data_IF_462242651975
#
_entry.id   IF_462242651975
#
_cell.length_a   1.000
_cell.length_b   1.000
_cell.length_c   1.000
_cell.angle_alpha   90.00
_cell.angle_beta   90.00
_cell.angle_gamma   90.00
#
_symmetry.space_group_name_H-M   'P 1'
#
loop_
_entity.id
_entity.type
_entity.pdbx_description
1 polymer ?
#
# COMPACT_ATOMS: atom_id res chain seq x y z
N UNK A 1 -22.08 8.20 9.00
CA UNK A 1 -22.39 9.08 8.32
C UNK A 1 -23.71 8.13 7.25
N UNK A 2 -24.87 8.90 6.77
CA UNK A 2 -25.79 8.79 6.03
C UNK A 2 -25.32 8.12 4.87
N UNK A 3 -24.11 8.68 4.04
CA UNK A 3 -23.66 7.69 2.86
C UNK A 3 -23.15 6.47 2.94
N UNK A 4 -22.56 6.16 4.51
CA UNK A 4 -22.23 4.82 4.40
C UNK A 4 -22.72 3.94 4.78
N UNK A 5 -24.62 3.86 4.60
CA UNK A 5 -25.32 3.06 5.33
C UNK A 5 -25.56 2.36 4.41
N UNK A 6 -25.40 0.67 4.83
CA UNK A 6 -25.45 -0.26 3.67
C UNK A 6 -24.47 -0.35 2.53
N UNK A 7 -23.68 0.11 2.95
CA UNK A 7 -22.43 -0.42 1.60
C UNK A 7 -21.45 -1.27 1.86
N UNK A 8 -21.65 -1.85 3.37
CA UNK A 8 -20.51 -2.25 4.08
C UNK A 8 -19.51 -2.24 4.29
N UNK A 9 -18.98 -0.74 4.03
CA UNK A 9 -17.56 -0.10 4.60
C UNK A 9 -18.45 0.45 6.01
N UNK A 10 -16.94 0.37 6.46
CA UNK A 10 -16.89 0.81 7.98
C UNK A 10 -16.63 2.34 7.85
N UNK A 11 -17.54 3.11 8.84
CA UNK A 11 -17.61 4.49 9.05
C UNK A 11 -16.54 4.62 9.77
N UNK A 12 -15.96 5.65 9.48
CA UNK A 12 -14.75 6.34 9.59
C UNK A 12 -14.14 6.84 10.85
N UNK A 13 -15.44 7.27 11.88
CA UNK A 13 -15.38 6.96 13.54
C UNK A 13 -14.93 5.82 13.90
N UNK A 14 -15.40 4.72 13.37
CA UNK A 14 -15.12 3.26 13.74
C UNK A 14 -13.94 2.76 13.67
N UNK A 15 -13.22 3.38 12.45
CA UNK A 15 -11.94 2.86 11.83
C UNK A 15 -10.67 2.75 13.25
N UNK A 16 -10.07 1.55 13.38
CA UNK A 16 -8.92 1.30 14.40
C UNK A 16 -7.58 2.18 14.54
N UNK A 17 -6.93 2.48 14.92
CA UNK A 17 -5.74 3.61 14.35
C UNK A 17 -4.89 2.08 14.00
N UNK A 18 -3.91 2.32 12.90
CA UNK A 18 -3.01 1.35 12.44
C UNK A 18 -1.45 1.39 13.32
N UNK A 19 -2.04 0.14 13.91
CA UNK A 19 -1.00 -0.02 14.94
C UNK A 19 0.72 0.74 14.36
N UNK A 20 1.53 1.07 15.00
CA UNK A 20 2.84 1.62 14.21
C UNK A 20 3.49 0.22 13.75
N UNK A 21 3.96 -0.87 14.07
CA UNK A 21 4.34 -1.40 13.65
C UNK A 21 3.97 -2.46 12.86
N UNK A 22 2.55 -1.93 12.04
CA UNK A 22 1.39 -2.37 10.91
C UNK A 22 2.14 -1.64 10.00
N UNK A 23 2.10 0.04 10.42
CA UNK A 23 2.42 0.98 9.40
C UNK A 23 3.64 0.45 8.90
N UNK A 24 4.79 0.56 9.97
CA UNK A 24 6.17 0.06 9.64
C UNK A 24 6.11 -1.35 8.58
N UNK A 25 5.52 -2.26 9.19
CA UNK A 25 5.24 -3.36 8.05
C UNK A 25 5.17 -2.91 6.41
N UNK A 26 3.58 -2.47 6.78
CA UNK A 26 3.65 -2.04 5.56
C UNK A 26 3.44 -1.03 4.33
N UNK A 27 4.74 0.11 4.87
CA UNK A 27 6.08 1.07 4.75
C UNK A 27 7.27 -0.08 4.26
N UNK A 28 7.35 -1.01 4.55
CA UNK A 28 8.37 -2.23 4.29
C UNK A 28 7.89 -2.37 3.00
N UNK A 29 6.62 -3.16 3.35
CA UNK A 29 5.91 -3.91 1.68
C UNK A 29 6.04 -3.30 0.55
N UNK A 30 5.89 -1.82 1.23
CA UNK A 30 5.71 -0.88 -0.10
C UNK A 30 7.06 -0.54 -0.67
N UNK A 31 8.19 -0.48 -0.26
CA UNK A 31 9.45 -0.22 -0.33
C UNK A 31 10.20 -1.68 -1.18
N UNK A 32 9.89 -2.68 -0.77
CA UNK A 32 9.83 -3.87 -1.58
C UNK A 32 9.80 -4.31 -2.49
N UNK A 33 8.61 -3.61 -2.99
CA UNK A 33 7.78 -4.03 -3.95
C UNK A 33 7.99 -3.03 -4.95
N UNK A 34 8.43 -1.79 -4.41
CA UNK A 34 9.07 -0.50 -5.40
C UNK A 34 10.32 -0.88 -6.31
N UNK A 35 11.49 -1.47 -4.86
CA UNK A 35 12.61 -1.51 -5.32
C UNK A 35 12.22 -2.73 -6.47
N UNK A 36 11.48 -3.91 -6.00
CA UNK A 36 11.85 -4.85 -7.18
C UNK A 36 11.31 -4.39 -8.16
N UNK A 37 10.13 -4.16 -8.65
CA UNK A 37 9.78 -3.37 -10.11
C UNK A 37 10.62 -2.57 -10.44
N UNK A 38 11.09 -1.71 -9.43
CA UNK A 38 12.64 -0.62 -10.79
C UNK A 38 13.45 -0.92 -10.58
N UNK A 39 14.24 -2.18 -9.84
CA UNK A 39 15.39 -3.05 -10.87
C UNK A 39 15.37 -3.81 -11.97
N UNK A 40 13.70 -4.08 -11.98
CA UNK A 40 13.52 -5.01 -13.06
C UNK A 40 13.33 -4.33 -14.19
N UNK A 41 12.59 -2.55 -14.14
CA UNK A 41 12.12 -1.86 -15.36
C UNK A 41 14.09 -1.39 -15.75
N UNK A 42 14.78 -0.97 -14.62
CA UNK A 42 16.17 -1.07 -15.19
C UNK A 42 16.93 -1.48 -15.83
N UNK A 43 16.61 -2.90 -15.32
CA UNK A 43 17.44 -4.30 -15.87
C UNK A 43 16.85 -4.22 -17.28
N UNK A 44 15.54 -4.16 -17.79
CA UNK A 44 14.90 -4.42 -18.84
C UNK A 44 14.72 -3.11 -19.56
N UNK A 45 15.21 -1.81 -19.18
CA UNK A 45 16.03 -0.80 -20.15
C UNK A 45 17.19 -1.30 -20.53
N UNK A 46 18.18 -1.43 -19.78
CA UNK A 46 19.54 -2.04 -20.18
C UNK A 46 19.89 -3.28 -21.16
N UNK A 47 19.05 -3.54 -21.28
CA UNK A 47 18.90 -4.89 -22.51
C UNK A 47 18.53 -4.22 -23.82
N UNK A 48 17.56 -3.22 -23.55
CA UNK A 48 17.21 -2.62 -25.01
C UNK A 48 18.08 -1.53 -25.47
N UNK A 49 18.93 -1.48 -24.82
CA UNK A 49 19.93 -0.22 -25.59
C UNK A 49 20.99 -1.28 -26.17
#
# INVERSE_FOLDING_TARGET
SLLTVGSGVKPRHELKPIHAFDRLAMAGALLAVFSIHGYGVLWASAQLM
#
